data_IF_355892192107
#
_entry.id   IF_355892192107
#
_cell.length_a   1.000
_cell.length_b   1.000
_cell.length_c   1.000
_cell.angle_alpha   90.00
_cell.angle_beta   90.00
_cell.angle_gamma   90.00
#
_symmetry.space_group_name_H-M   'P 1'
#
loop_
_entity.id
_entity.type
_entity.pdbx_description
1 polymer ?
#
# COMPACT_ATOMS: atom_id res chain seq x y z
N UNK A 1 7.33 10.80 16.72
CA UNK A 1 7.48 9.25 16.91
C UNK A 1 8.59 9.05 15.57
N UNK A 2 9.09 8.24 15.55
CA UNK A 2 10.24 7.61 14.27
C UNK A 2 9.44 6.16 14.25
N UNK A 3 8.68 6.09 13.08
CA UNK A 3 8.12 4.73 12.51
C UNK A 3 8.43 4.01 11.36
N UNK A 4 8.90 2.85 11.25
CA UNK A 4 9.10 2.78 10.25
C UNK A 4 7.77 2.32 9.04
N UNK A 5 7.75 2.63 7.87
CA UNK A 5 6.45 3.01 7.16
C UNK A 5 5.47 3.71 7.74
N UNK A 6 5.83 4.64 8.63
CA UNK A 6 4.42 4.53 9.27
C UNK A 6 3.55 3.69 10.39
N UNK A 7 4.28 2.64 10.17
CA UNK A 7 3.86 1.29 11.33
C UNK A 7 4.11 1.01 12.38
N UNK A 8 5.76 0.91 12.49
CA UNK A 8 6.12 0.39 13.55
C UNK A 8 7.21 1.51 13.81
N UNK A 9 7.28 1.11 15.44
CA UNK A 9 8.43 2.08 16.22
C UNK A 9 9.13 1.39 16.49
N UNK A 10 10.53 1.88 15.90
CA UNK A 10 11.95 1.23 15.63
C UNK A 10 12.86 1.50 16.80
N UNK A 11 12.00 2.09 17.60
CA UNK A 11 12.82 2.68 18.86
C UNK A 11 12.64 1.89 20.04
N UNK A 12 11.63 0.52 20.13
CA UNK A 12 11.32 -0.30 21.40
C UNK A 12 12.46 -1.11 21.00
N UNK A 13 12.62 -2.02 22.34
CA UNK A 13 13.20 -3.08 22.18
C UNK A 13 12.64 -4.45 21.45
N UNK A 14 11.43 -4.23 21.51
CA UNK A 14 10.81 -5.09 20.53
C UNK A 14 9.91 -4.48 19.29
N UNK A 15 10.35 -4.04 18.37
CA UNK A 15 9.66 -3.36 17.45
C UNK A 15 8.33 -3.73 17.21
N UNK A 16 7.98 -5.14 17.28
CA UNK A 16 6.97 -5.79 17.05
C UNK A 16 5.52 -5.81 17.77
N UNK A 17 6.20 -5.39 18.80
CA UNK A 17 4.97 -5.32 19.75
C UNK A 17 3.84 -4.04 19.52
N UNK A 18 4.37 -2.70 19.17
CA UNK A 18 3.55 -2.13 18.95
C UNK A 18 2.86 -1.59 17.54
N UNK A 19 1.99 -1.18 17.22
CA UNK A 19 1.97 -1.08 15.62
C UNK A 19 0.88 0.03 15.34
N UNK A 20 1.07 1.39 14.83
CA UNK A 20 0.09 2.42 14.85
C UNK A 20 -0.39 2.04 12.88
N UNK A 21 -1.74 1.58 13.19
CA UNK A 21 -2.59 1.64 11.58
C UNK A 21 -3.21 3.07 11.59
N UNK A 22 -2.95 3.58 10.27
CA UNK A 22 -3.74 4.76 9.47
C UNK A 22 -3.22 6.03 9.84
N UNK A 23 -1.71 5.91 10.40
CA UNK A 23 -0.90 7.17 11.08
C UNK A 23 -0.34 7.92 10.03
N UNK A 24 -0.41 7.37 9.10
CA UNK A 24 -0.20 8.27 7.53
C UNK A 24 -1.51 8.50 7.09
N UNK A 25 -1.71 10.09 6.19
CA UNK A 25 -2.53 10.67 5.16
C UNK A 25 -1.90 10.81 4.19
N UNK A 26 -2.98 10.54 2.78
CA UNK A 26 -2.41 10.33 1.44
C UNK A 26 -2.46 11.86 1.21
N UNK A 27 -1.28 12.40 0.24
CA UNK A 27 -0.94 14.16 0.14
C UNK A 27 -2.06 14.13 -1.20
N UNK A 28 -2.43 14.86 -1.37
CA UNK A 28 -3.36 15.41 -1.79
C UNK A 28 -5.06 15.17 -1.71
N UNK A 29 -5.24 14.35 -1.02
CA UNK A 29 -6.87 13.87 -0.76
C UNK A 29 -6.72 12.29 -1.15
N UNK A 30 -8.24 11.73 -0.97
CA UNK A 30 -8.46 10.35 -1.45
C UNK A 30 -8.16 9.62 -0.61
N UNK A 31 -9.02 8.38 -0.76
CA UNK A 31 -9.67 7.37 0.42
C UNK A 31 -8.37 6.55 0.91
N UNK A 32 -8.51 7.16 2.09
CA UNK A 32 -7.18 6.18 3.40
C UNK A 32 -7.49 4.73 3.78
N UNK A 33 -8.69 4.64 3.49
CA UNK A 33 -9.21 3.14 3.87
C UNK A 33 -8.69 2.09 3.30
N UNK A 34 -8.29 2.03 1.85
CA UNK A 34 -7.02 1.04 1.34
C UNK A 34 -5.60 1.30 2.17
N UNK A 35 -5.20 2.26 2.39
CA UNK A 35 -3.90 2.36 2.92
C UNK A 35 -4.00 1.78 4.78
N UNK A 36 -5.12 1.98 5.45
CA UNK A 36 -5.47 1.67 6.37
C UNK A 36 -5.68 -0.46 6.14
N UNK A 37 -6.20 -0.31 5.36
CA UNK A 37 -6.36 -1.87 5.55
C UNK A 37 -5.34 -2.92 4.54
N UNK A 38 -4.14 -2.23 3.56
CA UNK A 38 -2.69 -3.01 3.53
C UNK A 38 -2.21 -2.67 4.77
N UNK A 39 -2.17 -1.46 5.45
CA UNK A 39 -1.35 -1.50 6.93
C UNK A 39 -1.78 -2.58 7.37
N UNK A 40 -2.67 -2.62 7.86
CA UNK A 40 -3.23 -3.75 9.05
C UNK A 40 -3.12 -5.31 8.65
N UNK A 41 -3.06 -5.85 6.76
CA UNK A 41 -2.51 -6.86 6.31
C UNK A 41 -1.12 -6.94 6.72
N UNK A 42 -0.48 -5.88 6.65
CA UNK A 42 0.89 -6.03 6.78
C UNK A 42 1.56 -6.42 8.64
N UNK A 43 0.57 -5.59 9.24
CA UNK A 43 0.56 -5.62 10.60
C UNK A 43 0.56 -7.11 11.24
N UNK A 44 -0.53 -7.25 10.89
CA UNK A 44 -1.34 -8.81 10.77
C UNK A 44 0.11 -10.24 10.60
N UNK A 45 0.66 -9.87 9.54
CA UNK A 45 1.99 -10.60 9.18
C UNK A 45 2.57 -10.62 9.78
N UNK A 46 3.39 -9.38 10.31
CA UNK A 46 4.38 -8.96 11.62
C UNK A 46 4.00 -9.73 12.46
N UNK A 47 2.55 -9.31 13.54
CA UNK A 47 2.14 -10.00 14.61
C UNK A 47 2.37 -11.55 14.58
N UNK A 48 1.48 -12.07 13.44
CA UNK A 48 1.95 -13.50 13.58
C UNK A 48 2.89 -14.24 13.00
N UNK A 49 3.85 -13.55 13.12
CA UNK A 49 5.49 -14.39 12.92
C UNK A 49 5.66 -14.72 11.43
N UNK A 50 4.69 -14.48 10.84
CA UNK A 50 5.08 -14.43 8.94
C UNK A 50 5.57 -14.03 7.89
N UNK A 51 5.76 -12.75 8.47
CA UNK A 51 6.71 -11.77 8.03
C UNK A 51 7.49 -10.86 9.22
N UNK A 52 8.98 -11.12 8.86
CA UNK A 52 9.90 -10.37 9.57
C UNK A 52 10.48 -8.83 9.71
N UNK A 53 10.09 -7.99 10.28
CA UNK A 53 10.81 -6.96 10.13
C UNK A 53 11.83 -6.64 9.83
N UNK A 54 12.46 -5.72 9.18
CA UNK A 54 13.86 -6.05 8.67
C UNK A 54 14.69 -5.28 10.21
N UNK A 55 16.07 -4.71 10.15
CA UNK A 55 16.89 -4.48 11.35
C UNK A 55 16.28 -2.74 11.85
N UNK A 56 16.88 -3.02 13.32
CA UNK A 56 16.81 -1.41 13.32
C UNK A 56 17.28 -0.48 12.58
N UNK A 57 18.27 -0.89 11.98
CA UNK A 57 19.66 0.18 11.52
C UNK A 57 18.67 0.06 9.99
N UNK A 58 18.35 -0.59 9.54
CA UNK A 58 17.79 -0.23 8.09
C UNK A 58 16.49 0.29 8.29
N UNK A 59 15.35 0.31 8.80
CA UNK A 59 14.21 0.94 9.38
C UNK A 59 14.68 2.59 9.67
N UNK A 60 15.62 2.37 10.95
CA UNK A 60 16.01 3.93 11.00
C UNK A 60 16.90 4.75 9.66
N UNK A 61 17.77 4.18 8.99
CA UNK A 61 17.99 4.78 7.70
C UNK A 61 16.94 4.55 6.64
N UNK A 62 16.19 3.88 6.21
CA UNK A 62 15.15 4.40 5.67
C UNK A 62 14.31 5.57 6.18
N UNK A 63 14.03 5.88 7.61
CA UNK A 63 13.25 6.73 8.30
C UNK A 63 14.12 8.01 7.91
N UNK A 64 15.01 8.15 8.02
CA UNK A 64 16.16 9.11 7.63
C UNK A 64 16.38 9.86 6.65
N UNK A 65 16.37 8.68 5.79
CA UNK A 65 16.31 9.26 4.36
C UNK A 65 14.82 9.91 3.96
N UNK A 66 13.40 8.77 4.03
CA UNK A 66 12.72 9.31 3.70
C UNK A 66 12.29 10.96 4.39
N UNK A 67 13.13 11.05 5.91
CA UNK A 67 12.35 12.53 6.19
C UNK A 67 13.37 13.49 5.39
N UNK A 68 14.89 13.08 5.27
CA UNK A 68 15.43 14.12 4.53
C UNK A 68 14.83 14.60 3.35
N UNK A 69 14.28 13.28 2.41
CA UNK A 69 13.66 13.89 1.05
C UNK A 69 12.39 14.48 1.37
N UNK A 70 11.93 14.17 2.56
CA UNK A 70 10.77 15.11 2.81
C UNK A 70 10.97 16.59 3.10
N UNK A 71 11.65 17.08 3.93
CA UNK A 71 12.22 17.97 4.02
C UNK A 71 12.74 19.21 2.95
N UNK A 72 13.48 18.02 2.59
CA UNK A 72 13.72 19.13 1.17
C UNK A 72 12.76 19.09 0.13
N UNK A 73 11.79 18.45 -0.11
CA UNK A 73 10.67 18.57 -0.95
C UNK A 73 9.55 19.75 -0.64
N UNK A 74 9.62 19.97 1.14
CA UNK A 74 8.35 20.65 1.26
C UNK A 74 8.55 21.54 2.87
N UNK A 75 9.78 21.26 2.99
CA UNK A 75 10.59 22.11 4.51
C UNK A 75 10.23 22.12 5.98
N UNK A 76 9.24 20.59 5.67
CA UNK A 76 8.71 20.12 6.83
C UNK A 76 8.68 18.69 6.72
N UNK A 77 8.73 18.07 7.83
CA UNK A 77 7.75 16.47 8.43
C UNK A 77 6.74 16.26 8.51
N UNK A 78 5.84 15.54 7.35
CA UNK A 78 4.26 15.45 8.16
C UNK A 78 4.38 14.46 7.55
N UNK A 79 2.85 13.64 8.25
CA UNK A 79 2.57 12.26 8.41
C UNK A 79 1.88 12.67 6.66
N UNK A 80 2.22 12.21 5.57
CA UNK A 80 1.46 13.05 4.77
C UNK A 80 2.53 12.06 3.92
N UNK A 81 1.75 11.12 2.44
CA UNK A 81 2.38 9.91 1.70
C UNK A 81 1.92 9.82 0.39
N UNK A 82 2.65 9.92 -0.63
CA UNK A 82 2.34 9.84 -2.09
C UNK A 82 1.20 8.54 -2.32
N UNK A 83 0.55 8.93 -2.10
CA UNK A 83 -0.70 7.45 -2.00
C UNK A 83 -0.73 6.15 -2.66
N UNK A 84 -0.15 6.97 -3.76
CA UNK A 84 -0.03 5.30 -4.96
C UNK A 84 1.32 4.61 -4.40
N UNK A 85 2.37 5.46 -4.37
CA UNK A 85 3.81 5.03 -3.96
C UNK A 85 3.78 4.19 -2.96
N UNK A 86 3.12 4.45 -1.68
CA UNK A 86 3.00 4.06 -0.68
C UNK A 86 2.40 2.92 -0.45
N UNK A 87 0.68 3.04 -1.24
CA UNK A 87 0.11 1.93 -1.16
C UNK A 87 0.76 0.80 -2.06
N UNK A 88 1.94 0.39 -2.94
CA UNK A 88 2.28 -0.36 -3.92
C UNK A 88 3.66 -0.61 -2.86
N UNK A 89 4.21 -0.23 -2.18
CA UNK A 89 5.14 0.20 -0.97
C UNK A 89 4.43 -0.99 -0.48
N UNK A 90 4.09 -1.01 0.64
CA UNK A 90 2.93 -1.84 1.58
C UNK A 90 2.68 -2.83 1.13
N UNK A 91 1.76 -2.88 -0.33
CA UNK A 91 1.10 -4.03 -0.93
C UNK A 91 2.66 -5.12 -1.76
N UNK A 92 3.65 -4.36 -2.28
CA UNK A 92 4.92 -5.33 -2.19
C UNK A 92 5.42 -5.88 -0.90
N UNK A 93 5.37 -5.31 0.55
CA UNK A 93 6.16 -5.95 1.33
C UNK A 93 5.19 -7.25 1.67
N UNK A 94 3.74 -7.25 1.46
CA UNK A 94 2.90 -8.29 1.90
C UNK A 94 2.41 -9.17 0.87
N UNK A 95 3.66 -9.23 -0.47
CA UNK A 95 3.25 -10.13 -1.90
C UNK A 95 2.20 -9.88 -2.44
N UNK A 96 1.45 -8.55 -2.58
CA UNK A 96 0.05 -8.79 -3.10
C UNK A 96 -0.30 -7.65 -3.90
N UNK A 97 0.61 -6.87 -4.56
CA UNK A 97 1.26 -6.17 -5.48
C UNK A 97 1.20 -6.89 -7.00
N UNK A 98 0.31 -6.77 -7.50
CA UNK A 98 0.04 -7.67 -9.10
C UNK A 98 1.18 -6.92 -10.02
N UNK A 99 2.16 -7.96 -10.33
CA UNK A 99 2.98 -7.93 -11.83
C UNK A 99 2.47 -7.51 -12.86
N UNK A 100 2.83 -6.30 -13.69
CA UNK A 100 1.92 -6.05 -14.68
C UNK A 100 2.67 -7.17 -15.67
N UNK A 101 4.00 -7.94 -15.90
CA UNK A 101 4.68 -8.54 -17.02
C UNK A 101 3.89 -10.13 -16.80
N UNK A 102 3.71 -10.51 -15.44
CA UNK A 102 2.92 -11.60 -14.94
C UNK A 102 1.41 -11.78 -15.60
N UNK A 103 0.66 -10.50 -15.07
CA UNK A 103 -0.58 -9.72 -15.94
C UNK A 103 -0.61 -10.23 -17.27
N UNK A 104 0.17 -9.49 -18.00
CA UNK A 104 0.35 -9.41 -19.08
C UNK A 104 0.57 -10.74 -20.11
N UNK A 105 1.03 -12.01 -19.32
CA UNK A 105 0.77 -13.44 -19.99
C UNK A 105 -0.15 -14.24 -19.49
N UNK A 106 -0.74 -13.73 -18.32
CA UNK A 106 -1.96 -14.70 -17.67
C UNK A 106 -2.95 -13.92 -18.29
N UNK A 107 -3.69 -12.77 -18.07
CA UNK A 107 -4.66 -12.22 -18.27
C UNK A 107 -4.44 -10.67 -19.00
N UNK A 108 -3.73 -10.52 -20.29
CA UNK A 108 -3.55 -9.27 -21.01
C UNK A 108 -4.56 -8.08 -20.53
N UNK A 109 -6.04 -8.42 -20.78
CA UNK A 109 -7.07 -7.17 -20.58
C UNK A 109 -7.00 -6.80 -19.36
N UNK A 110 -6.48 -7.61 -17.65
CA UNK A 110 -6.81 -7.27 -16.64
C UNK A 110 -5.20 -6.53 -16.18
N UNK A 111 -4.22 -6.78 -17.11
CA UNK A 111 -3.24 -6.07 -17.22
C UNK A 111 -2.83 -4.28 -17.68
N UNK A 112 -3.71 -4.33 -18.82
CA UNK A 112 -3.84 -3.42 -19.52
C UNK A 112 -4.49 -2.49 -18.36
N UNK A 113 -5.67 -2.91 -17.75
CA UNK A 113 -6.92 -2.32 -17.12
C UNK A 113 -5.84 -1.44 -15.65
N UNK A 114 -4.97 -2.79 -14.92
CA UNK A 114 -4.26 -2.35 -14.00
C UNK A 114 -3.20 -1.18 -14.09
N UNK A 115 -2.71 -1.28 -15.02
CA UNK A 115 -1.78 -0.47 -15.52
C UNK A 115 -2.16 0.79 -16.42
N UNK A 116 -2.91 0.81 -17.11
CA UNK A 116 -3.78 2.09 -17.68
C UNK A 116 -4.42 2.50 -17.33
N UNK A 117 -5.64 1.85 -16.63
CA UNK A 117 -6.96 2.12 -15.95
C UNK A 117 -6.74 3.00 -14.40
N UNK A 118 -7.41 3.63 -14.14
CA UNK A 118 -7.65 3.53 -12.62
C UNK A 118 -7.33 3.07 -11.78
N UNK A 119 -6.34 3.76 -10.26
CA UNK A 119 -5.77 2.17 -9.41
C UNK A 119 -7.49 2.13 -8.33
N UNK A 120 -7.83 0.86 -8.18
CA UNK A 120 -9.06 0.60 -7.64
C UNK A 120 -8.32 -0.54 -6.59
N UNK A 121 -9.41 -0.20 -5.42
CA UNK A 121 -8.59 -0.98 -4.31
C UNK A 121 -8.74 -2.65 -4.24
N UNK A 122 -9.62 -3.21 -5.55
CA UNK A 122 -9.86 -4.51 -6.11
C UNK A 122 -8.07 -5.24 -6.42
N UNK A 123 -7.27 -4.29 -6.70
CA UNK A 123 -6.05 -4.72 -7.23
C UNK A 123 -5.38 -5.70 -5.93
N UNK A 124 -5.48 -4.61 -5.46
CA UNK A 124 -4.96 -5.10 -4.19
C UNK A 124 -5.18 -7.07 -4.00
N UNK A 125 -6.21 -6.95 -4.40
CA UNK A 125 -6.84 -8.65 -3.87
C UNK A 125 -6.81 -9.64 -5.13
N UNK A 126 -6.38 -9.14 -6.19
CA UNK A 126 -5.87 -9.91 -7.27
C UNK A 126 -5.43 -11.20 -7.28
N UNK A 127 -3.82 -11.11 -6.42
CA UNK A 127 -2.65 -11.80 -6.34
C UNK A 127 -2.44 -11.90 -5.01
N UNK A 128 -1.49 -12.94 -4.72
CA UNK A 128 -0.82 -13.36 -2.76
C UNK A 128 -1.97 -13.44 -1.99
N UNK A 129 -1.80 -13.55 -0.69
CA UNK A 129 -2.40 -14.40 0.02
C UNK A 129 -4.04 -13.48 0.10
N UNK A 130 -4.91 -14.31 0.21
CA UNK A 130 -6.62 -14.02 0.39
C UNK A 130 -6.81 -13.28 -0.43
N UNK A 131 -6.23 -13.21 -1.72
CA UNK A 131 -6.90 -12.98 -3.26
C UNK A 131 -8.10 -14.18 -3.32
N UNK A 132 -8.89 -12.76 -4.47
CA UNK A 132 -10.43 -12.69 -4.62
C UNK A 132 -10.51 -12.74 -6.14
N UNK A 133 -10.52 -14.37 -6.30
CA UNK A 133 -11.38 -14.32 -8.22
C UNK A 133 -12.27 -13.16 -8.46
N UNK A 134 -13.09 -13.30 -8.15
CA UNK A 134 -14.29 -12.00 -8.33
C UNK A 134 -13.44 -10.51 -8.29
N UNK A 135 -12.44 -10.08 -7.63
CA UNK A 135 -12.38 -8.60 -7.81
C UNK A 135 -11.96 -8.19 -9.19
N UNK A 136 -11.44 -9.58 -10.00
CA UNK A 136 -10.99 -9.38 -11.24
C UNK A 136 -12.02 -8.66 -12.00
N UNK A 137 -13.40 -9.02 -11.60
CA UNK A 137 -14.56 -8.88 -12.84
C UNK A 137 -15.08 -7.16 -11.90
N UNK A 138 -14.54 -6.80 -10.78
CA UNK A 138 -15.10 -5.92 -10.63
C UNK A 138 -14.47 -4.48 -11.39
N UNK A 139 -12.76 -5.09 -11.46
CA UNK A 139 -11.45 -4.04 -11.98
C UNK A 139 -11.98 -3.47 -13.18
N UNK A 140 -13.11 -5.06 -14.09
CA UNK A 140 -13.24 -4.94 -15.40
C UNK A 140 -14.27 -4.10 -15.93
N UNK A 141 -15.57 -3.92 -14.55
CA UNK A 141 -16.68 -3.12 -14.83
C UNK A 141 -16.69 -2.10 -14.21
N UNK A 142 -15.14 -1.72 -12.77
CA UNK A 142 -15.79 -0.61 -12.37
C UNK A 142 -15.56 0.97 -13.37
N UNK A 143 -15.32 1.12 -14.34
CA UNK A 143 -14.95 2.14 -15.31
C UNK A 143 -16.83 2.18 -15.84
N UNK A 144 -17.43 1.58 -16.42
CA UNK A 144 -18.47 1.21 -17.20
C UNK A 144 -19.68 1.40 -16.56
N UNK A 145 -19.55 1.07 -14.73
CA UNK A 145 -20.53 1.32 -13.43
C UNK A 145 -20.43 2.73 -13.35
N UNK A 146 -19.18 3.23 -13.38
CA UNK A 146 -18.62 4.52 -13.25
C UNK A 146 -19.44 5.79 -14.19
N UNK A 147 -19.23 5.50 -15.12
CA UNK A 147 -19.70 6.11 -16.53
C UNK A 147 -21.27 6.05 -16.40
N UNK A 148 -22.00 4.87 -16.48
CA UNK A 148 -23.47 4.83 -16.20
C UNK A 148 -23.72 5.64 -14.87
N UNK A 149 -23.78 5.75 -14.14
CA UNK A 149 -23.70 6.68 -12.60
C UNK A 149 -24.23 8.36 -13.21
N UNK A 150 -22.93 8.75 -14.19
CA UNK A 150 -23.30 9.91 -14.45
C UNK A 150 -24.42 10.01 -15.78
N UNK A 151 -24.77 9.22 -16.26
CA UNK A 151 -25.60 9.85 -17.39
C UNK A 151 -27.52 8.88 -17.14
N UNK A 152 -27.67 8.65 -15.80
CA UNK A 152 -28.93 8.67 -14.57
C UNK A 152 -29.29 9.96 -14.43
#
# INVERSE_FOLDING_TARGET
MRLHKWIFPFNLEHPSTLTFVGSCLPSGGGASNVIVELQARYVTQVLSGKHKLPSVEDMREEWTTRREAMFKQLGCFRFRVPLFKYQEEIANEIGVLPSFLRLLFTDPRLAFNFYFGPLLPYHYRLVGKNSKPECRQYALEAMQKTWAFFHL
#
